data_IF_539729675148
#
_entry.id   IF_539729675148
#
_cell.length_a   1.000
_cell.length_b   1.000
_cell.length_c   1.000
_cell.angle_alpha   90.00
_cell.angle_beta   90.00
_cell.angle_gamma   90.00
#
_symmetry.space_group_name_H-M   'P 1'
#
loop_
_entity.id
_entity.type
_entity.pdbx_description
1 polymer ?
#
# COMPACT_ATOMS: atom_id res chain seq x y z
N UNK A 1 -7.13 -22.32 27.00
CA UNK A 1 -6.67 -23.20 26.32
C UNK A 1 -6.65 -23.32 24.59
N UNK A 2 -5.94 -23.39 24.32
CA UNK A 2 -5.49 -24.20 22.46
C UNK A 2 -5.17 -22.84 21.74
N UNK A 3 -4.68 -21.49 22.56
CA UNK A 3 -3.79 -20.33 21.23
C UNK A 3 -3.03 -21.50 20.37
N UNK A 4 -3.64 -21.61 18.78
CA UNK A 4 -2.33 -21.92 18.07
C UNK A 4 -1.57 -21.19 17.93
N UNK A 5 0.46 -21.25 18.14
CA UNK A 5 1.11 -20.96 18.36
C UNK A 5 1.58 -20.03 16.52
N UNK A 6 0.87 -19.45 15.93
CA UNK A 6 1.42 -18.68 14.74
C UNK A 6 2.67 -18.32 14.98
N UNK A 7 3.78 -18.38 14.57
CA UNK A 7 5.52 -18.49 14.53
C UNK A 7 5.85 -17.20 14.56
N UNK A 8 4.88 -16.21 14.39
CA UNK A 8 5.52 -14.83 13.94
C UNK A 8 4.94 -13.55 14.68
N UNK A 9 4.48 -14.01 16.00
CA UNK A 9 3.95 -12.63 17.17
C UNK A 9 4.98 -12.74 17.64
N UNK A 10 5.56 -11.07 17.44
CA UNK A 10 6.60 -10.89 17.72
C UNK A 10 6.48 -10.01 19.34
N UNK A 11 5.27 -9.23 18.73
CA UNK A 11 4.75 -7.97 20.18
C UNK A 11 3.44 -8.48 20.42
N UNK A 12 2.88 -8.13 21.50
CA UNK A 12 1.91 -8.34 22.15
C UNK A 12 0.89 -7.60 21.60
N UNK A 13 -0.35 -8.25 20.74
CA UNK A 13 -1.83 -7.70 19.82
C UNK A 13 -2.68 -7.27 21.47
N UNK A 14 -3.16 -6.37 21.04
CA UNK A 14 -4.31 -5.73 21.78
C UNK A 14 -4.63 -4.35 21.61
N UNK A 15 -6.31 -3.88 21.70
CA UNK A 15 -6.79 -2.45 21.79
C UNK A 15 -5.41 -1.45 22.19
N UNK A 16 -5.53 -1.70 23.89
CA UNK A 16 -4.74 -1.25 24.56
C UNK A 16 -2.83 -0.98 24.14
N UNK A 17 -2.98 -1.87 23.56
CA UNK A 17 -0.92 -2.18 23.01
C UNK A 17 -1.05 -1.54 21.70
N UNK A 18 -2.14 -1.91 21.15
CA UNK A 18 -2.16 -0.28 19.52
C UNK A 18 -2.29 1.01 19.80
N UNK A 19 -2.62 0.95 20.38
CA UNK A 19 -3.00 2.40 21.18
C UNK A 19 -1.55 3.25 21.91
N UNK A 20 -1.12 1.95 22.79
CA UNK A 20 0.25 2.39 23.28
C UNK A 20 1.41 3.13 21.95
N UNK A 21 1.49 2.00 21.05
CA UNK A 21 2.30 1.97 19.69
C UNK A 21 1.70 3.31 19.18
N UNK A 22 0.72 3.44 18.53
CA UNK A 22 0.32 4.47 17.64
C UNK A 22 0.70 5.85 18.67
N UNK A 23 0.06 6.49 19.99
CA UNK A 23 0.95 7.22 20.96
C UNK A 23 2.01 7.60 20.84
N UNK A 24 3.17 6.40 21.45
CA UNK A 24 4.20 6.85 20.75
C UNK A 24 5.12 6.73 20.14
N UNK A 25 4.18 6.60 18.89
CA UNK A 25 4.96 6.55 17.52
C UNK A 25 4.73 8.13 17.07
N UNK A 26 3.57 8.53 17.53
CA UNK A 26 3.21 10.12 17.20
C UNK A 26 3.45 10.91 18.04
N UNK A 27 3.84 11.04 19.24
CA UNK A 27 4.61 11.45 20.21
C UNK A 27 6.06 11.24 19.84
N UNK A 28 6.52 10.39 18.69
CA UNK A 28 8.22 10.44 18.56
C UNK A 28 7.83 11.53 17.28
N UNK A 29 6.79 11.17 16.04
CA UNK A 29 7.17 12.09 15.03
C UNK A 29 6.78 13.59 15.75
N UNK A 30 6.02 14.32 16.63
CA UNK A 30 6.06 15.37 16.80
C UNK A 30 7.22 16.07 17.62
N UNK A 31 8.04 15.28 18.47
CA UNK A 31 9.38 15.10 18.59
C UNK A 31 10.48 15.90 17.65
N UNK A 32 10.16 14.77 16.41
CA UNK A 32 11.17 15.27 14.97
C UNK A 32 10.44 16.35 14.58
N UNK A 33 8.97 17.04 14.17
CA UNK A 33 9.10 17.94 14.09
C UNK A 33 9.01 19.26 14.85
N UNK A 34 9.47 18.82 15.94
CA UNK A 34 9.80 19.91 16.73
C UNK A 34 11.38 20.29 16.31
N UNK A 35 12.01 19.40 16.21
CA UNK A 35 13.51 19.95 16.15
C UNK A 35 13.76 20.79 15.07
N UNK A 36 13.35 20.87 14.62
CA UNK A 36 13.14 21.81 12.94
C UNK A 36 12.90 21.85 11.78
N UNK A 37 11.96 22.44 10.70
CA UNK A 37 12.00 22.45 9.37
C UNK A 37 13.19 22.28 8.45
N UNK A 38 14.73 22.46 8.93
CA UNK A 38 15.40 22.04 8.12
C UNK A 38 15.74 20.41 8.22
N UNK A 39 15.77 20.14 9.02
CA UNK A 39 15.68 17.62 8.97
C UNK A 39 15.10 17.56 8.34
N UNK A 40 13.52 18.15 8.62
CA UNK A 40 12.80 17.49 8.17
C UNK A 40 12.68 17.57 6.51
N UNK A 41 12.80 18.56 5.65
CA UNK A 41 13.37 18.53 4.62
C UNK A 41 14.49 17.29 4.05
N UNK A 42 15.59 17.30 4.67
CA UNK A 42 16.36 16.40 4.75
C UNK A 42 15.54 14.62 5.13
N UNK A 43 14.96 14.76 6.25
CA UNK A 43 14.11 13.25 5.97
C UNK A 43 13.25 13.19 4.71
N UNK A 44 12.51 13.68 4.57
CA UNK A 44 11.76 13.78 2.97
C UNK A 44 12.19 13.26 1.98
N UNK A 45 13.71 14.30 1.70
CA UNK A 45 14.52 13.82 0.67
C UNK A 45 14.87 11.93 0.46
N UNK A 46 15.55 11.28 2.17
CA UNK A 46 15.83 10.34 1.93
C UNK A 46 14.33 9.79 2.12
N UNK A 47 13.45 9.93 2.92
CA UNK A 47 11.88 8.66 2.30
C UNK A 47 11.46 8.86 1.07
N UNK A 48 11.85 9.59 0.38
CA UNK A 48 11.57 9.82 -1.40
C UNK A 48 12.39 8.76 -1.96
N UNK A 49 14.05 8.90 -1.75
CA UNK A 49 14.83 8.07 -2.38
C UNK A 49 14.44 6.08 -1.64
N UNK A 50 13.72 5.59 -0.63
CA UNK A 50 13.53 4.41 0.34
C UNK A 50 12.13 4.36 -0.99
N UNK A 51 11.32 5.20 -1.45
CA UNK A 51 9.98 5.08 -1.91
C UNK A 51 10.41 4.47 -3.26
N UNK A 52 11.27 5.29 -4.07
CA UNK A 52 12.14 5.13 -5.29
C UNK A 52 12.63 3.74 -5.53
N UNK A 53 13.23 3.33 -4.25
CA UNK A 53 14.28 2.05 -4.58
C UNK A 53 13.49 0.77 -4.11
N UNK A 54 12.11 1.13 -3.36
CA UNK A 54 11.31 -0.28 -3.47
C UNK A 54 10.19 -0.09 -4.28
N UNK A 55 9.94 0.93 -4.89
CA UNK A 55 9.04 0.96 -6.02
C UNK A 55 10.29 0.31 -7.50
N UNK A 56 11.04 0.33 -7.43
CA UNK A 56 12.24 -0.24 -8.61
C UNK A 56 12.24 -1.77 -7.84
N UNK A 57 12.26 -2.19 -6.91
CA UNK A 57 12.52 -3.59 -6.02
C UNK A 57 11.25 -4.55 -6.23
N UNK A 58 10.10 -3.88 -6.40
CA UNK A 58 8.51 -4.31 -7.18
C UNK A 58 8.96 -4.59 -8.39
N UNK A 59 9.14 -3.39 -9.09
CA UNK A 59 8.97 -3.91 -10.56
C UNK A 59 9.73 -4.85 -10.66
N UNK A 60 10.93 -5.06 -10.51
CA UNK A 60 11.74 -6.30 -11.01
C UNK A 60 11.63 -7.42 -10.36
N UNK A 61 10.79 -7.67 -9.66
CA UNK A 61 10.05 -8.56 -8.58
C UNK A 61 8.87 -9.42 -9.61
N UNK A 62 8.26 -8.81 -10.01
CA UNK A 62 7.66 -9.09 -11.33
C UNK A 62 8.13 -9.84 -12.25
N UNK A 63 9.65 -9.12 -12.80
CA UNK A 63 10.18 -10.11 -13.56
C UNK A 63 10.96 -11.50 -13.36
N UNK A 64 11.18 -10.95 -11.75
CA UNK A 64 12.47 -12.23 -11.53
C UNK A 64 11.85 -13.20 -10.63
N UNK A 65 10.99 -13.13 -10.18
CA UNK A 65 9.54 -14.04 -9.24
C UNK A 65 9.32 -15.11 -10.23
N UNK A 66 9.27 -16.45 -10.29
CA UNK A 66 9.16 -17.38 -11.08
C UNK A 66 7.58 -17.69 -10.41
N UNK A 67 6.80 -18.70 -11.27
CA UNK A 67 5.46 -19.26 -10.74
C UNK A 67 5.17 -19.61 -9.37
N UNK A 68 4.99 -19.14 -8.24
CA UNK A 68 4.80 -19.91 -6.83
C UNK A 68 3.35 -20.02 -6.14
N UNK A 69 2.86 -21.42 -5.82
CA UNK A 69 2.00 -20.85 -4.90
C UNK A 69 1.94 -20.46 -3.57
N UNK A 70 1.43 -19.75 -3.38
CA UNK A 70 1.35 -19.21 -1.66
C UNK A 70 -0.10 -19.73 -1.12
N UNK A 71 0.67 -20.73 0.24
CA UNK A 71 -0.86 -21.06 0.86
C UNK A 71 -1.32 -20.10 1.77
N UNK A 72 -2.37 -19.48 1.76
CA UNK A 72 -3.51 -18.72 2.85
C UNK A 72 -3.77 -19.40 3.85
N UNK A 73 -3.76 -18.18 5.22
CA UNK A 73 -3.94 -18.87 6.46
C UNK A 73 -5.15 -19.21 6.34
N UNK A 74 -5.69 -20.73 6.16
CA UNK A 74 -7.05 -20.58 6.31
C UNK A 74 -7.76 -20.06 7.81
N UNK A 75 -8.78 -19.32 7.73
CA UNK A 75 -9.47 -18.89 8.78
C UNK A 75 -10.48 -19.56 9.61
N UNK A 76 -10.70 -21.13 9.15
CA UNK A 76 -11.26 -22.21 10.07
C UNK A 76 -10.48 -23.44 10.04
N UNK A 77 -10.29 -24.08 10.93
CA UNK A 77 -10.48 -25.65 11.32
C UNK A 77 -11.99 -25.87 11.52
N UNK A 78 -12.93 -25.87 11.19
CA UNK A 78 -13.84 -26.44 11.40
C UNK A 78 -14.91 -25.76 10.18
N UNK A 79 -15.14 -26.25 9.24
CA UNK A 79 -15.63 -26.10 8.13
C UNK A 79 -17.27 -25.52 7.76
N UNK A 80 -17.43 -24.71 8.86
CA UNK A 80 -18.92 -23.76 8.17
C UNK A 80 -18.73 -22.55 8.36
N UNK A 81 -17.51 -22.18 8.18
CA UNK A 81 -17.35 -20.64 7.95
C UNK A 81 -17.31 -20.84 5.81
N UNK A 82 -17.57 -19.58 5.48
CA UNK A 82 -18.03 -19.41 3.38
C UNK A 82 -16.33 -19.58 3.48
N UNK A 83 -16.41 -20.80 2.60
CA UNK A 83 -15.10 -21.00 1.45
C UNK A 83 -14.25 -19.94 1.03
N UNK A 84 -13.11 -19.75 1.78
CA UNK A 84 -12.07 -18.75 1.54
C UNK A 84 -11.29 -19.54 0.86
N UNK A 85 -10.74 -18.75 -0.39
CA UNK A 85 -9.29 -19.88 -1.07
C UNK A 85 -8.31 -20.33 0.29
N UNK A 86 -7.94 -21.33 -0.11
CA UNK A 86 -6.60 -21.54 1.05
C UNK A 86 -5.01 -21.84 0.21
N UNK A 87 -5.63 -21.43 -1.29
CA UNK A 87 -3.80 -20.91 -2.01
C UNK A 87 -4.55 -19.81 -3.06
N UNK A 88 -3.49 -19.00 -2.75
CA UNK A 88 -3.11 -18.20 -4.01
C UNK A 88 -1.98 -18.13 -4.62
N UNK A 89 -2.27 -18.02 -6.29
CA UNK A 89 -0.94 -18.81 -7.24
C UNK A 89 -0.80 -17.31 -7.82
N UNK A 90 0.88 -16.89 -7.55
CA UNK A 90 1.48 -16.62 -8.61
C UNK A 90 1.57 -16.73 -10.13
N UNK A 91 0.93 -16.69 -10.79
CA UNK A 91 1.08 -17.16 -12.22
C UNK A 91 2.39 -16.59 -13.32
N UNK A 92 2.81 -15.98 -12.50
CA UNK A 92 3.89 -14.47 -13.64
C UNK A 92 2.51 -14.19 -14.99
N UNK A 93 3.64 -13.66 -15.14
CA UNK A 93 3.35 -12.28 -16.93
C UNK A 93 1.88 -13.51 -17.69
N UNK A 94 0.80 -13.43 -17.41
CA UNK A 94 0.46 -14.63 -18.38
C UNK A 94 -1.19 -13.75 -18.71
N UNK A 95 -1.39 -13.28 -20.07
CA UNK A 95 -2.67 -12.82 -20.46
C UNK A 95 -4.02 -13.61 -19.84
N UNK A 96 -4.09 -15.04 -20.05
CA UNK A 96 -4.94 -16.02 -19.65
C UNK A 96 -5.50 -15.32 -18.24
N UNK A 97 -4.70 -15.36 -17.80
CA UNK A 97 -4.66 -14.03 -16.08
C UNK A 97 -5.28 -12.48 -15.52
N UNK A 98 -4.45 -11.80 -16.98
CA UNK A 98 -5.53 -10.93 -17.19
C UNK A 98 -6.84 -10.70 -17.66
N UNK A 99 -7.01 -11.41 -18.45
CA UNK A 99 -8.47 -11.88 -18.92
C UNK A 99 -9.01 -11.59 -18.00
N UNK A 100 -8.65 -12.58 -17.05
CA UNK A 100 -9.81 -13.47 -16.31
C UNK A 100 -10.04 -12.04 -15.12
N UNK A 101 -9.12 -11.51 -15.12
CA UNK A 101 -9.30 -10.10 -13.89
C UNK A 101 -9.81 -8.80 -14.38
N UNK A 102 -10.15 -9.32 -15.61
CA UNK A 102 -10.71 -7.99 -16.21
C UNK A 102 -12.19 -7.51 -15.37
N UNK A 103 -12.83 -8.51 -15.01
CA UNK A 103 -14.26 -8.50 -14.28
C UNK A 103 -14.38 -8.01 -12.51
N UNK A 104 -15.11 -6.77 -12.34
CA UNK A 104 -15.38 -6.62 -10.51
C UNK A 104 -15.63 -8.42 -10.10
N UNK A 105 -15.02 -8.65 -9.30
CA UNK A 105 -15.15 -9.67 -7.94
C UNK A 105 -14.91 -9.62 -6.99
N UNK A 106 -16.17 -8.80 -6.58
CA UNK A 106 -16.46 -8.50 -5.06
C UNK A 106 -16.43 -9.06 -3.88
N UNK A 107 -16.07 -9.29 -3.13
CA UNK A 107 -15.57 -10.88 -2.13
C UNK A 107 -15.77 -10.41 -0.54
N UNK A 108 -16.11 -11.16 0.41
CA UNK A 108 -16.13 -10.85 2.08
C UNK A 108 -14.41 -10.82 1.91
N UNK A 109 -14.49 -9.93 3.01
CA UNK A 109 -13.72 -9.23 3.33
C UNK A 109 -13.00 -10.57 4.56
N UNK A 110 -11.77 -10.68 4.90
CA UNK A 110 -11.26 -11.92 5.24
C UNK A 110 -11.33 -11.54 7.28
N UNK A 111 -10.68 -10.34 7.36
CA UNK A 111 -10.86 -9.54 8.50
C UNK A 111 -12.06 -8.98 9.27
N UNK A 112 -12.99 -7.95 8.32
CA UNK A 112 -13.95 -7.07 8.88
C UNK A 112 -15.36 -8.50 8.37
N UNK A 113 -15.53 -9.98 7.58
CA UNK A 113 -16.33 -10.40 7.15
C UNK A 113 -17.60 -9.74 6.55
N UNK A 114 -16.98 -8.35 6.13
CA UNK A 114 -18.00 -7.31 4.98
C UNK A 114 -17.88 -7.53 3.87
N UNK A 115 -19.54 -7.36 3.27
CA UNK A 115 -19.21 -7.15 1.33
C UNK A 115 -18.56 -6.01 0.97
N UNK A 116 -17.60 -6.42 0.51
CA UNK A 116 -16.85 -5.18 -0.44
C UNK A 116 -17.56 -4.69 -1.56
N UNK A 117 -17.66 -3.25 -1.62
CA UNK A 117 -18.24 -2.53 -2.56
C UNK A 117 -17.53 -1.82 -3.71
N UNK A 118 -18.25 -1.13 -4.33
CA UNK A 118 -17.24 -0.20 -5.30
C UNK A 118 -16.67 0.93 -4.15
N UNK A 119 -17.46 1.17 -3.46
CA UNK A 119 -17.46 2.54 -2.91
C UNK A 119 -16.18 2.64 -1.21
N UNK A 120 -16.30 0.90 -1.37
CA UNK A 120 -15.40 0.88 0.09
C UNK A 120 -14.12 0.61 -0.59
N UNK A 121 -13.89 -0.19 -1.80
CA UNK A 121 -12.70 0.24 -2.19
C UNK A 121 -11.98 1.50 -2.45
N UNK A 122 -13.05 2.33 -3.46
CA UNK A 122 -12.79 3.47 -3.99
C UNK A 122 -12.42 4.49 -2.85
N UNK A 123 -13.15 4.71 -1.97
CA UNK A 123 -12.74 4.75 -0.08
C UNK A 123 -11.14 5.27 0.16
N UNK A 124 -10.54 3.84 -0.52
CA UNK A 124 -9.07 3.20 0.03
C UNK A 124 -8.32 3.60 -1.19
N UNK A 125 -8.58 3.60 -2.08
CA UNK A 125 -7.59 4.23 -3.23
C UNK A 125 -7.53 5.41 -3.33
N UNK A 126 -8.98 6.40 -2.85
CA UNK A 126 -8.77 7.57 -3.11
C UNK A 126 -8.12 8.31 -1.46
N UNK A 127 -7.67 7.22 -0.53
CA UNK A 127 -6.58 7.93 0.57
C UNK A 127 -5.57 8.23 0.03
N UNK A 128 -5.04 7.20 -0.86
CA UNK A 128 -3.70 6.66 -1.35
C UNK A 128 -3.32 8.24 -2.85
N UNK A 129 -4.49 8.38 -3.12
CA UNK A 129 -4.36 9.47 -4.00
C UNK A 129 -4.32 11.09 -3.53
N UNK A 130 -4.53 11.07 -2.22
CA UNK A 130 -4.05 12.77 -1.44
C UNK A 130 -3.09 13.22 -1.23
N UNK A 131 -2.72 14.42 -1.14
CA UNK A 131 -1.62 15.26 -0.53
C UNK A 131 -0.98 15.73 -1.81
N UNK A 132 -1.62 16.02 -2.31
CA UNK A 132 -1.36 17.34 -3.93
C UNK A 132 -0.49 18.68 -3.11
N UNK A 133 -1.95 18.87 -2.08
CA UNK A 133 -1.85 20.15 -1.31
C UNK A 133 -0.35 20.20 -0.36
N UNK A 134 0.03 18.96 -0.05
CA UNK A 134 1.53 19.11 0.72
C UNK A 134 2.71 19.50 -0.24
N UNK A 135 2.97 19.01 -0.96
CA UNK A 135 3.84 19.85 -2.06
C UNK A 135 4.23 21.20 -2.00
N UNK A 136 2.89 21.70 -2.72
CA UNK A 136 2.98 23.43 -2.89
C UNK A 136 2.84 24.06 -1.38
N UNK A 137 2.87 23.42 -0.65
CA UNK A 137 2.95 23.92 0.94
C UNK A 137 4.65 24.47 1.38
N UNK A 138 4.99 23.13 1.14
CA UNK A 138 6.83 23.30 1.27
C UNK A 138 7.42 24.19 0.41
N UNK A 139 7.28 23.85 -1.09
CA UNK A 139 7.65 24.22 -2.46
C UNK A 139 7.73 25.91 -2.19
N UNK A 140 6.73 26.58 -1.75
CA UNK A 140 6.82 27.62 -2.05
C UNK A 140 7.61 29.11 -1.34
N UNK A 141 8.54 28.53 -0.17
CA UNK A 141 9.72 29.22 0.44
C UNK A 141 10.91 29.08 -0.55
N UNK A 142 11.42 28.58 -1.09
CA UNK A 142 12.31 27.73 -2.34
C UNK A 142 12.22 28.10 -3.96
N UNK A 143 11.24 28.42 -3.94
CA UNK A 143 10.83 28.31 -5.49
C UNK A 143 11.66 29.77 -6.35
N UNK A 144 12.41 30.17 -6.99
CA UNK A 144 12.85 31.10 -7.62
C UNK A 144 11.58 31.89 -8.67
N UNK A 145 10.80 31.06 -8.95
CA UNK A 145 9.38 31.83 -9.21
C UNK A 145 8.30 30.24 -9.25
N UNK A 146 7.34 31.33 -8.16
CA UNK A 146 6.17 30.21 -7.47
C UNK A 146 5.13 29.75 -8.33
N UNK A 147 4.70 31.08 -9.20
CA UNK A 147 3.73 31.12 -9.86
C UNK A 147 3.77 30.34 -11.35
N UNK A 148 4.56 29.45 -11.72
CA UNK A 148 5.10 28.26 -12.79
C UNK A 148 5.58 27.42 -12.01
N UNK A 149 6.57 27.53 -11.30
CA UNK A 149 6.95 25.81 -10.63
C UNK A 149 5.93 25.12 -9.59
N UNK A 150 5.05 25.70 -9.42
CA UNK A 150 4.30 25.12 -8.43
C UNK A 150 3.30 24.54 -9.19
N UNK A 151 2.64 25.18 -9.98
CA UNK A 151 1.54 24.20 -11.37
C UNK A 151 2.26 22.60 -11.64
N UNK A 152 3.54 23.69 -12.21
CA UNK A 152 4.38 22.39 -13.40
C UNK A 152 4.84 21.51 -12.27
N UNK A 153 5.23 21.52 -11.37
CA UNK A 153 5.59 20.72 -10.30
C UNK A 153 4.56 19.07 -10.28
N UNK A 154 3.50 20.08 -10.03
CA UNK A 154 2.30 19.36 -9.01
C UNK A 154 1.23 18.64 -10.28
N UNK A 155 1.41 18.75 -11.75
CA UNK A 155 0.91 18.46 -12.48
C UNK A 155 2.09 17.01 -13.10
N UNK A 156 3.26 17.52 -12.98
CA UNK A 156 4.48 16.23 -13.69
C UNK A 156 3.94 15.40 -12.42
N UNK A 157 4.10 15.62 -10.88
CA UNK A 157 4.27 14.69 -10.05
C UNK A 157 2.85 13.61 -10.09
N UNK A 158 1.42 14.12 -10.42
CA UNK A 158 0.32 13.70 -10.41
C UNK A 158 0.13 12.49 -11.97
N UNK A 159 0.94 12.79 -12.90
CA UNK A 159 0.96 12.38 -14.38
C UNK A 159 1.71 11.30 -14.08
N UNK A 160 3.15 11.40 -13.57
CA UNK A 160 3.95 10.45 -12.96
C UNK A 160 3.06 9.23 -11.55
N UNK A 161 2.56 9.83 -11.04
CA UNK A 161 2.09 8.92 -10.10
C UNK A 161 0.74 8.15 -10.50
N UNK A 162 0.48 8.54 -11.77
CA UNK A 162 -1.19 8.15 -12.20
C UNK A 162 -0.36 6.69 -13.08
N UNK A 163 0.78 7.61 -13.74
CA UNK A 163 1.25 6.28 -14.90
C UNK A 163 1.71 5.04 -13.77
N UNK A 164 2.42 5.06 -12.85
CA UNK A 164 2.70 4.29 -11.71
C UNK A 164 1.60 3.29 -11.20
N UNK A 165 0.61 3.39 -10.95
CA UNK A 165 -0.58 3.45 -10.48
C UNK A 165 -1.53 2.28 -11.20
N UNK A 166 -1.60 2.63 -12.64
CA UNK A 166 -1.96 1.94 -13.90
C UNK A 166 -1.18 1.04 -14.35
N UNK A 167 0.69 1.38 -14.82
CA UNK A 167 1.41 -0.12 -14.20
C UNK A 167 1.05 -1.22 -13.44
N UNK A 168 1.34 -0.54 -11.92
CA UNK A 168 1.18 -1.66 -10.67
C UNK A 168 0.16 -2.63 -11.16
N UNK A 169 -1.23 -1.74 -11.21
CA UNK A 169 -2.99 -2.50 -11.54
C UNK A 169 -2.25 -3.23 -12.95
N UNK A 170 -2.06 -3.34 -13.73
CA UNK A 170 -1.65 -4.17 -15.17
C UNK A 170 -0.75 -5.01 -14.84
N UNK A 171 0.41 -4.96 -13.92
CA UNK A 171 1.10 -6.18 -13.98
C UNK A 171 0.79 -6.74 -12.57
N UNK A 172 0.15 -6.88 -11.86
CA UNK A 172 -0.59 -7.22 -10.87
C UNK A 172 -1.75 -8.43 -11.11
N UNK A 173 -2.43 -7.52 -11.98
CA UNK A 173 -3.74 -8.36 -12.49
C UNK A 173 -3.14 -9.36 -14.10
N UNK A 174 -1.72 -9.15 -14.39
CA UNK A 174 -0.99 -9.76 -14.85
C UNK A 174 -0.39 -11.35 -14.75
N UNK A 175 -0.44 -11.37 -13.08
CA UNK A 175 1.05 -11.95 -12.40
C UNK A 175 0.27 -12.76 -11.21
N UNK A 176 -0.94 -12.36 -10.90
CA UNK A 176 -1.54 -12.91 -9.94
C UNK A 176 -3.10 -13.21 -9.96
N UNK A 177 -3.27 -14.50 -9.62
CA UNK A 177 -4.80 -15.16 -9.66
C UNK A 177 -5.54 -14.86 -8.83
N UNK A 178 -7.07 -15.03 -9.42
CA UNK A 178 -7.72 -14.69 -8.31
C UNK A 178 -8.26 -14.74 -6.81
#
# INVERSE_FOLDING_TARGET
DGAALSAHHVLPSGYWYSLLYATGIALLCLLVCLVGAHIYAKATFLIFLVVMFVLGTIFVSFFAVHPRTITLPSPSPNGTDPAFPTTANFTGFKLNTLLGNLWAGYSLDYTTKTMMTFATVFAVMFNGCTGIMAGSNMSGVEAEEPRDAIPRGTITAVIFTFIIYILLCVLVACSCDR
#
